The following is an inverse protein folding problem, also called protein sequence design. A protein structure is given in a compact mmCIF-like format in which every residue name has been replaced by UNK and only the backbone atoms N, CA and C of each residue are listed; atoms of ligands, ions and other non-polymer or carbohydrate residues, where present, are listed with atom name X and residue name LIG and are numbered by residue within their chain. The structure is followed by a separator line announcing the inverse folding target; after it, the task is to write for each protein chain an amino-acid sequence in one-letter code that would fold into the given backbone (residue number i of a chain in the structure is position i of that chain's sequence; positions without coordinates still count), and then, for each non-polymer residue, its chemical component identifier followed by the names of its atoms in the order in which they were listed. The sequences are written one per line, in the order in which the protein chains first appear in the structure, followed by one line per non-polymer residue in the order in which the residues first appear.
data_IF_066873292448
#
_entry.id   IF_066873292448
#
_cell.length_a   1.000
_cell.length_b   1.000
_cell.length_c   1.000
_cell.angle_alpha   90.00
_cell.angle_beta   90.00
_cell.angle_gamma   90.00
#
_symmetry.space_group_name_H-M   'P 1'
#
loop_
_entity.id
_entity.type
_entity.pdbx_description
1 polymer ?
#
# COMPACT_ATOMS: atom_id res chain seq x y z
N UNK A 1 -25.68 11.39 -0.90
CA UNK A 1 -25.48 10.65 0.27
C UNK A 1 -25.72 9.31 -0.38
N UNK A 2 -24.87 7.94 -1.00
CA UNK A 2 -25.11 6.83 -1.84
C UNK A 2 -25.01 5.67 -0.86
N UNK A 3 -25.94 5.31 -0.16
CA UNK A 3 -26.58 4.18 0.73
C UNK A 3 -25.59 2.78 0.19
N UNK A 4 -24.99 2.18 0.92
CA UNK A 4 -24.22 1.28 0.40
C UNK A 4 -25.14 0.04 0.24
N UNK A 5 -24.79 -0.46 -0.43
CA UNK A 5 -25.63 -2.10 -0.94
C UNK A 5 -25.57 -3.29 -0.24
N UNK A 6 -26.69 -3.67 0.12
CA UNK A 6 -26.64 -5.08 1.00
C UNK A 6 -26.71 -6.17 0.22
N UNK A 7 -26.31 -7.29 1.06
CA UNK A 7 -25.88 -8.33 0.01
C UNK A 7 -26.97 -8.36 -0.67
N UNK A 8 -28.77 -9.12 0.32
CA UNK A 8 -29.99 -9.13 0.08
C UNK A 8 -30.29 -8.44 -1.09
N UNK A 9 -30.21 -7.01 -1.32
CA UNK A 9 -30.34 -6.02 -2.63
C UNK A 9 -29.67 -5.40 -3.45
N UNK A 10 -28.19 -6.12 -3.69
CA UNK A 10 -27.40 -6.19 -4.45
C UNK A 10 -27.67 -6.97 -5.70
N UNK A 11 -27.44 -6.28 -7.11
CA UNK A 11 -26.96 -6.80 -8.56
C UNK A 11 -25.77 -7.16 -8.31
N UNK A 12 -25.14 -8.47 -9.11
CA UNK A 12 -24.42 -9.15 -9.61
C UNK A 12 -23.16 -8.02 -9.33
N UNK A 13 -22.70 -7.24 -9.95
CA UNK A 13 -21.80 -6.21 -9.79
C UNK A 13 -21.76 -5.45 -8.22
N UNK A 14 -22.71 -5.36 -7.53
CA UNK A 14 -22.63 -4.72 -5.98
C UNK A 14 -22.17 -6.09 -4.91
N UNK A 15 -22.66 -7.53 -5.46
CA UNK A 15 -22.19 -8.24 -4.86
C UNK A 15 -20.92 -8.73 -4.61
N UNK A 16 -19.94 -8.39 -5.98
CA UNK A 16 -18.76 -8.32 -6.48
C UNK A 16 -17.72 -7.51 -5.54
N UNK A 17 -18.54 -6.36 -5.68
CA UNK A 17 -17.70 -5.33 -4.93
C UNK A 17 -17.30 -6.08 -3.16
N UNK A 18 -18.83 -6.57 -2.96
CA UNK A 18 -19.18 -6.79 -1.03
C UNK A 18 -17.84 -7.49 -0.66
N UNK A 19 -17.98 -8.71 -1.32
CA UNK A 19 -16.80 -9.94 -1.29
C UNK A 19 -15.85 -9.23 -1.22
N UNK A 20 -15.25 -8.65 -2.70
CA UNK A 20 -13.86 -7.80 -2.75
C UNK A 20 -13.71 -7.00 -1.28
N UNK A 21 -14.76 -6.31 -0.89
CA UNK A 21 -14.23 -5.78 0.16
C UNK A 21 -13.82 -6.33 1.32
N UNK A 22 -14.79 -7.37 1.99
CA UNK A 22 -14.50 -8.38 2.52
C UNK A 22 -13.50 -9.09 2.63
N UNK A 23 -12.79 -9.28 1.62
CA UNK A 23 -11.72 -10.45 1.24
C UNK A 23 -10.38 -9.20 2.06
N UNK A 24 -10.61 -7.67 1.13
CA UNK A 24 -9.78 -7.31 1.48
C UNK A 24 -9.32 -6.67 3.08
N UNK A 25 -10.18 -6.52 3.50
CA UNK A 25 -10.37 -6.37 5.04
C UNK A 25 -10.05 -7.59 5.80
N UNK A 26 -10.12 -8.65 5.29
CA UNK A 26 -9.33 -10.27 5.92
C UNK A 26 -8.21 -10.05 5.52
N UNK A 27 -7.51 -9.87 4.20
CA UNK A 27 -6.22 -9.85 4.12
C UNK A 27 -5.71 -8.54 4.92
N UNK A 28 -6.22 -7.06 5.09
CA UNK A 28 -5.23 -6.15 5.51
C UNK A 28 -5.23 -6.63 7.11
N UNK A 29 -6.35 -7.39 8.03
CA UNK A 29 -6.37 -7.73 9.13
C UNK A 29 -5.25 -8.92 9.39
N UNK A 30 -4.61 -9.81 8.28
CA UNK A 30 -3.92 -11.05 8.54
C UNK A 30 -2.32 -10.77 8.51
N UNK A 31 -2.68 -9.36 7.35
CA UNK A 31 -1.14 -8.60 7.34
C UNK A 31 -1.19 -7.93 8.75
N UNK A 32 -1.93 -7.48 9.58
CA UNK A 32 -1.76 -7.13 10.77
C UNK A 32 -1.35 -7.55 11.71
N UNK A 33 -1.84 -9.01 11.78
CA UNK A 33 -1.60 -9.75 12.73
C UNK A 33 -0.39 -10.24 12.26
N UNK A 34 0.57 -10.53 11.13
CA UNK A 34 1.59 -10.84 10.66
C UNK A 34 2.76 -9.62 11.22
N UNK A 35 1.98 -8.59 10.94
CA UNK A 35 3.47 -7.81 10.97
C UNK A 35 3.17 -6.98 12.92
N UNK A 36 2.47 -7.60 13.68
CA UNK A 36 2.98 -7.53 14.75
C UNK A 36 4.03 -8.60 15.59
N UNK A 37 4.18 -8.91 14.27
CA UNK A 37 5.96 -10.46 14.69
C UNK A 37 6.75 -9.69 14.24
N UNK A 38 6.74 -8.33 13.29
CA UNK A 38 8.03 -8.06 12.61
C UNK A 38 8.32 -6.60 13.14
N UNK A 39 9.64 -6.59 13.44
CA UNK A 39 10.22 -5.00 13.80
C UNK A 39 10.81 -4.54 12.67
N UNK A 40 10.96 -3.19 12.59
CA UNK A 40 11.57 -2.31 11.86
C UNK A 40 13.18 -2.32 12.20
N UNK A 41 13.71 -2.09 11.52
CA UNK A 41 15.57 -2.23 12.35
C UNK A 41 15.24 -0.73 12.81
N UNK A 42 15.22 -0.65 14.23
CA UNK A 42 15.35 0.66 14.84
C UNK A 42 16.25 1.62 14.72
N UNK A 43 17.70 1.32 13.63
CA UNK A 43 18.72 2.02 13.34
C UNK A 43 18.39 2.95 12.24
N UNK A 44 16.78 2.81 11.62
CA UNK A 44 16.76 3.89 10.49
C UNK A 44 15.61 4.71 11.14
N UNK A 45 14.36 4.41 11.50
CA UNK A 45 12.98 5.06 12.55
C UNK A 45 12.57 3.99 13.43
N UNK A 46 11.45 4.33 14.09
CA UNK A 46 10.81 3.60 14.63
C UNK A 46 9.27 4.04 13.98
N UNK A 47 8.53 2.93 13.28
CA UNK A 47 7.67 3.60 12.38
C UNK A 47 6.50 2.70 12.73
N UNK A 48 5.11 2.64 13.09
CA UNK A 48 4.41 1.80 13.20
C UNK A 48 3.79 1.22 11.90
N UNK A 49 3.82 2.03 11.04
CA UNK A 49 3.61 1.58 9.16
C UNK A 49 4.64 0.68 8.43
N UNK A 50 3.48 -0.25 7.90
CA UNK A 50 4.26 -1.09 7.52
C UNK A 50 4.46 -1.46 5.91
N UNK A 51 5.78 -0.79 4.83
CA UNK A 51 5.92 -0.92 3.54
C UNK A 51 5.75 -2.71 3.20
N UNK A 52 5.79 -3.16 2.22
CA UNK A 52 5.92 -4.62 1.97
C UNK A 52 7.49 -4.92 1.96
N UNK A 53 8.07 -3.76 1.35
CA UNK A 53 9.33 -4.34 1.58
C UNK A 53 10.12 -2.91 1.68
N UNK A 54 11.45 -3.09 2.75
CA UNK A 54 12.11 -1.95 2.84
C UNK A 54 13.45 -2.36 2.43
N UNK A 55 14.25 -1.68 1.76
CA UNK A 55 15.69 -1.61 1.11
C UNK A 55 16.22 -0.26 1.65
N UNK A 56 17.39 -0.36 2.62
CA UNK A 56 18.34 0.20 3.35
C UNK A 56 19.80 0.23 3.14
N UNK A 57 20.74 0.94 3.01
CA UNK A 57 21.52 1.22 3.26
C UNK A 57 22.51 2.00 4.43
N UNK A 58 23.31 1.60 5.81
CA UNK A 58 23.37 2.42 6.61
C UNK A 58 24.61 3.24 6.00
N UNK A 59 25.29 2.89 5.68
CA UNK A 59 26.68 3.55 4.81
C UNK A 59 26.19 4.84 3.67
N UNK A 60 25.55 4.79 3.54
CA UNK A 60 25.04 5.66 2.42
C UNK A 60 23.85 6.47 2.62
N UNK A 61 23.20 6.03 3.68
CA UNK A 61 21.90 7.04 4.16
C UNK A 61 21.19 6.87 3.41
N UNK A 62 20.79 5.64 2.33
CA UNK A 62 19.68 5.55 1.10
C UNK A 62 18.53 4.54 1.78
N UNK A 63 17.33 4.89 1.80
CA UNK A 63 16.32 4.10 2.33
C UNK A 63 15.06 3.89 1.17
N UNK A 64 14.51 2.84 0.57
CA UNK A 64 13.45 2.60 -0.25
C UNK A 64 12.47 1.97 0.45
N UNK A 65 11.52 2.57 0.41
CA UNK A 65 9.49 1.78 0.57
C UNK A 65 9.36 1.56 -0.80
N UNK A 66 8.99 0.26 -0.71
CA UNK A 66 8.22 -0.25 -1.48
C UNK A 66 6.68 -1.03 -1.40
N UNK A 67 5.79 -0.54 -1.92
CA UNK A 67 4.15 -1.00 -1.63
C UNK A 67 3.86 -2.20 -2.84
N UNK A 68 3.17 -2.87 -2.68
CA UNK A 68 2.73 -3.86 -3.37
C UNK A 68 1.41 -3.76 -3.46
N UNK A 69 0.95 -3.40 -4.93
CA UNK A 69 -0.53 -2.85 -4.84
C UNK A 69 -1.31 -3.63 -6.62
N UNK A 70 -2.50 -4.28 -6.31
CA UNK A 70 -3.16 -5.03 -6.92
C UNK A 70 -4.48 -4.66 -7.37
N UNK A 71 -4.74 -3.14 -8.05
CA UNK A 71 -5.76 -2.21 -8.33
C UNK A 71 -6.36 -2.80 -9.68
N UNK A 72 -8.10 -2.41 -9.04
CA UNK A 72 -8.50 -2.65 -10.45
C UNK A 72 -8.79 -1.37 -11.26
N UNK A 73 -8.32 -1.54 -13.09
CA UNK A 73 -7.98 -0.76 -13.52
C UNK A 73 -8.68 0.70 -13.85
N UNK A 74 -9.82 0.72 -13.08
CA UNK A 74 -10.71 1.78 -12.89
C UNK A 74 -10.26 2.59 -11.78
N UNK A 75 -9.24 2.62 -10.93
CA UNK A 75 -8.99 2.75 -9.63
C UNK A 75 -7.67 2.67 -9.35
N UNK A 76 -6.79 2.53 -10.44
CA UNK A 76 -5.26 2.69 -10.36
C UNK A 76 -4.80 3.94 -9.83
N UNK A 77 -4.80 4.63 -10.30
CA UNK A 77 -4.22 6.18 -9.85
C UNK A 77 -5.28 6.38 -8.51
N UNK A 78 -6.50 6.29 -8.20
CA UNK A 78 -7.02 6.67 -6.77
C UNK A 78 -6.33 5.77 -5.63
N UNK A 79 -5.97 4.41 -6.00
CA UNK A 79 -4.82 3.79 -5.29
C UNK A 79 -3.47 4.05 -5.08
N UNK A 80 -2.96 4.19 -6.00
CA UNK A 80 -1.72 4.86 -5.95
C UNK A 80 -1.43 6.00 -5.30
N UNK A 81 -2.28 6.82 -5.32
CA UNK A 81 -2.20 7.94 -4.45
C UNK A 81 -2.38 8.06 -3.26
N UNK A 82 -3.47 7.37 -2.51
CA UNK A 82 -3.94 6.92 -1.63
C UNK A 82 -2.71 5.84 -0.95
N UNK A 83 -1.65 5.36 -1.44
CA UNK A 83 -0.49 4.26 -0.94
C UNK A 83 0.62 5.39 -0.55
N UNK A 84 0.94 6.44 -2.00
CA UNK A 84 1.72 7.17 -1.69
C UNK A 84 1.85 8.17 -0.69
N UNK A 85 0.69 8.46 -0.49
CA UNK A 85 0.24 9.84 0.97
C UNK A 85 0.59 9.03 2.13
N UNK A 86 -0.28 7.64 2.58
CA UNK A 86 0.02 6.99 3.12
C UNK A 86 1.65 6.98 4.11
N UNK A 87 2.86 6.88 2.96
CA UNK A 87 4.19 7.49 3.45
C UNK A 87 4.78 8.27 3.17
N UNK A 88 4.27 9.26 3.13
CA UNK A 88 4.94 10.73 2.91
C UNK A 88 5.37 11.10 4.11
N UNK A 89 4.56 11.61 5.14
CA UNK A 89 4.83 11.51 6.21
C UNK A 89 6.32 11.52 7.26
N UNK A 90 6.31 10.03 7.07
CA UNK A 90 7.61 8.86 6.93
C UNK A 90 9.46 9.23 6.42
N UNK A 91 8.48 9.72 5.14
CA UNK A 91 9.45 9.92 3.90
C UNK A 91 10.50 11.24 4.34
N UNK A 92 9.55 11.89 4.60
CA UNK A 92 10.23 13.43 5.58
C UNK A 92 10.40 13.47 6.57
N UNK A 93 10.05 12.58 7.31
CA UNK A 93 10.55 12.34 9.19
C UNK A 93 12.34 11.78 8.88
N UNK A 94 12.30 10.79 8.04
CA UNK A 94 13.49 10.46 7.28
C UNK A 94 14.71 11.49 6.79
N UNK A 95 13.77 11.83 6.06
CA UNK A 95 15.00 13.16 5.14
C UNK A 95 14.83 14.40 6.24
N UNK A 96 14.86 14.27 7.36
CA UNK A 96 15.23 15.35 8.29
C UNK A 96 16.33 14.69 9.14
N UNK A 97 16.41 13.14 9.02
CA UNK A 97 17.63 12.60 9.71
C UNK A 97 18.63 12.25 8.69
N UNK A 98 18.54 13.05 7.76
CA UNK A 98 19.88 12.77 6.86
C UNK A 98 19.55 11.20 6.07
N UNK A 99 18.54 11.02 5.85
CA UNK A 99 18.22 9.70 4.97
C UNK A 99 17.43 10.42 3.52
N UNK A 100 18.19 9.86 2.41
CA UNK A 100 18.06 10.05 1.47
C UNK A 100 16.84 9.09 1.12
N UNK A 101 15.06 9.38 0.67
CA UNK A 101 14.80 8.07 0.89
C UNK A 101 13.34 8.05 -0.06
N UNK A 102 12.95 7.22 -0.64
CA UNK A 102 12.09 7.07 -1.84
C UNK A 102 11.42 6.24 -1.37
N UNK A 103 9.78 6.41 -2.26
CA UNK A 103 8.71 5.14 -1.98
C UNK A 103 8.46 5.24 -3.25
N UNK A 104 8.30 3.79 -3.64
CA UNK A 104 7.65 3.53 -4.98
C UNK A 104 5.90 2.55 -4.28
N UNK A 105 4.78 2.99 -5.06
CA UNK A 105 3.64 1.53 -4.95
C UNK A 105 4.11 0.89 -6.60
N UNK A 106 4.64 -0.48 -6.34
CA UNK A 106 4.55 -1.21 -7.38
C UNK A 106 2.77 -2.05 -7.89
N UNK A 107 2.24 -1.62 -9.05
CA UNK A 107 1.03 -2.18 -9.12
C UNK A 107 1.02 -3.31 -10.01
N UNK A 108 0.60 -4.29 -10.07
CA UNK A 108 0.30 -5.51 -10.70
C UNK A 108 -1.15 -5.32 -11.01
N UNK A 109 -1.40 -5.42 -12.31
CA UNK A 109 -3.10 -5.64 -12.57
C UNK A 109 -3.21 -7.25 -13.32
N UNK A 110 -4.57 -7.50 -12.97
CA UNK A 110 -4.98 -8.66 -13.28
C UNK A 110 -5.68 -9.05 -14.80
N UNK A 111 -4.76 -8.07 -15.83
CA UNK A 111 -5.48 -8.31 -17.17
C UNK A 111 -3.79 -7.91 -18.03
N UNK A 112 -3.79 -8.50 -19.29
CA UNK A 112 -2.99 -9.34 -20.00
C UNK A 112 -1.93 -7.56 -20.24
N UNK A 113 -1.99 -6.59 -19.69
CA UNK A 113 -1.35 -5.38 -20.12
C UNK A 113 -0.50 -4.74 -19.34
N UNK A 114 0.68 -5.11 -19.09
CA UNK A 114 1.90 -3.91 -18.46
C UNK A 114 1.70 -2.59 -19.08
N UNK A 115 0.70 -1.63 -18.77
CA UNK A 115 1.15 -0.45 -18.89
C UNK A 115 2.43 -0.05 -18.02
N UNK A 116 3.25 0.58 -18.48
CA UNK A 116 4.52 1.57 -17.98
C UNK A 116 3.77 2.64 -18.01
N UNK A 117 3.45 3.35 -16.98
CA UNK A 117 3.17 4.76 -16.68
C UNK A 117 4.77 5.04 -16.38
N UNK A 118 5.25 5.24 -17.44
CA UNK A 118 6.62 6.68 -17.49
C UNK A 118 6.16 7.86 -17.18
N UNK A 119 6.95 8.49 -16.08
CA UNK A 119 6.74 9.40 -15.41
C UNK A 119 6.30 10.58 -15.89
#
# INVERSE_FOLDING_TARGET
MTTKPRWDTADEKGKRYLVQKEVRQIEEENRNIKAQRMSFPAGIAATSLRPNMVLWSQGTRHTILLELTVPWEERMDKAHEWKMTKYQQLVEDWEQRVWRTWCFAIEVGCRDFSGHTVW
#
